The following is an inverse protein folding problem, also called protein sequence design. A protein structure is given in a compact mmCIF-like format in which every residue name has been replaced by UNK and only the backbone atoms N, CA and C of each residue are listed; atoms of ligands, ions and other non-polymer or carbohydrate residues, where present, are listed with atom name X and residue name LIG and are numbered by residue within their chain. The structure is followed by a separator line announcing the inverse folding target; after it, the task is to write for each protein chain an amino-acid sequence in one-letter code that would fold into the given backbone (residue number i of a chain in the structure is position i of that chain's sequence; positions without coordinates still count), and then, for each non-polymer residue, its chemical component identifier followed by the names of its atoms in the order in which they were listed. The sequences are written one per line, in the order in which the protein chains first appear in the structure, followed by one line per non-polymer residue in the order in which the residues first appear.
data_IF_364143025374
#
_entry.id   IF_364143025374
#
_cell.length_a   1.000
_cell.length_b   1.000
_cell.length_c   1.000
_cell.angle_alpha   90.00
_cell.angle_beta   90.00
_cell.angle_gamma   90.00
#
_symmetry.space_group_name_H-M   'P 1'
#
loop_
_entity.id
_entity.type
_entity.pdbx_description
1 polymer ?
#
# COMPACT_ATOMS: atom_id res chain seq x y z
N UNK A 1 -5.63 15.06 -22.30
CA UNK A 1 -6.91 15.75 -21.49
C UNK A 1 -5.99 15.84 -20.11
N UNK A 2 -5.88 16.87 -19.26
CA UNK A 2 -6.17 17.18 -17.46
C UNK A 2 -6.89 17.44 -17.01
N UNK A 3 -7.47 16.99 -15.89
CA UNK A 3 -8.18 17.44 -15.12
C UNK A 3 -7.51 17.54 -14.04
N UNK A 4 -8.38 18.77 -12.66
CA UNK A 4 -8.34 18.57 -11.86
C UNK A 4 -9.13 18.91 -11.00
N UNK A 5 -9.47 18.65 -9.59
CA UNK A 5 -10.41 18.74 -8.92
C UNK A 5 -9.91 19.32 -7.64
N UNK A 6 -10.82 20.41 -7.04
CA UNK A 6 -10.73 20.75 -5.53
C UNK A 6 -11.79 20.09 -4.91
N UNK A 7 -11.55 20.11 -3.36
CA UNK A 7 -12.26 19.93 -2.09
C UNK A 7 -12.11 21.06 -1.36
N UNK A 8 -13.01 21.91 -1.54
CA UNK A 8 -12.47 23.25 -0.42
C UNK A 8 -11.64 24.32 -0.34
N UNK A 9 -11.18 24.34 -1.81
CA UNK A 9 -10.50 25.07 -2.30
C UNK A 9 -8.85 24.35 -2.55
N UNK A 10 -8.82 23.26 -1.78
CA UNK A 10 -7.52 22.22 -1.55
C UNK A 10 -7.48 21.42 -2.98
N UNK A 11 -6.57 21.20 -3.56
CA UNK A 11 -6.36 20.68 -4.67
C UNK A 11 -6.67 18.57 -4.17
N UNK A 12 -7.52 17.84 -5.06
CA UNK A 12 -7.52 16.81 -4.32
C UNK A 12 -7.34 15.99 -4.68
N UNK A 13 -7.47 15.97 -6.43
CA UNK A 13 -6.16 14.64 -7.51
C UNK A 13 -6.32 15.92 -8.92
N UNK A 14 -5.63 15.24 -9.74
CA UNK A 14 -4.86 15.69 -10.91
C UNK A 14 -4.84 14.05 -11.78
N UNK A 15 -6.11 14.38 -12.70
CA UNK A 15 -6.31 13.07 -13.87
C UNK A 15 -6.06 13.38 -15.34
N UNK A 16 -4.66 12.85 -15.36
CA UNK A 16 -4.27 12.73 -17.14
C UNK A 16 -4.72 11.55 -17.95
N UNK A 17 -5.33 11.65 -18.71
CA UNK A 17 -6.20 11.12 -19.61
C UNK A 17 -6.43 11.08 -21.22
N UNK A 18 -6.37 10.36 -21.81
CA UNK A 18 -6.30 10.77 -23.55
C UNK A 18 -7.91 10.34 -23.90
N UNK A 19 -8.51 10.08 -23.55
CA UNK A 19 -10.03 9.73 -24.08
C UNK A 19 -11.11 9.56 -22.97
N UNK A 20 -12.32 10.81 -22.54
CA UNK A 20 -12.96 11.33 -22.20
C UNK A 20 -14.51 10.96 -22.17
N UNK A 21 -15.44 9.91 -21.92
CA UNK A 21 -16.48 10.13 -22.42
C UNK A 21 -17.65 10.23 -20.78
N UNK A 22 -18.93 11.05 -21.56
CA UNK A 22 -19.69 11.65 -20.52
C UNK A 22 -21.20 11.05 -20.82
N UNK A 23 -21.65 9.95 -20.00
CA UNK A 23 -23.30 9.93 -20.29
C UNK A 23 -24.61 10.31 -19.35
N UNK A 24 -24.57 11.59 -19.62
CA UNK A 24 -25.41 12.31 -18.96
C UNK A 24 -26.57 11.62 -18.04
N UNK A 25 -27.40 10.79 -19.26
CA UNK A 25 -28.02 10.03 -18.88
C UNK A 25 -28.58 8.76 -17.42
N UNK A 26 -26.87 8.09 -17.53
CA UNK A 26 -26.52 7.37 -16.88
C UNK A 26 -25.52 7.83 -15.62
N UNK A 27 -25.45 9.24 -16.00
CA UNK A 27 -24.48 10.22 -14.44
C UNK A 27 -23.18 9.54 -14.12
N UNK A 28 -22.73 9.50 -16.07
CA UNK A 28 -21.09 8.46 -15.75
C UNK A 28 -20.27 8.90 -16.37
N UNK A 29 -18.98 9.02 -16.10
CA UNK A 29 -18.08 9.65 -16.75
C UNK A 29 -17.08 8.23 -16.93
N UNK A 30 -16.52 7.95 -17.86
CA UNK A 30 -15.46 6.60 -18.72
C UNK A 30 -14.27 7.84 -18.90
N UNK A 31 -12.99 7.38 -18.68
CA UNK A 31 -11.59 7.74 -19.20
C UNK A 31 -10.61 6.53 -19.30
N UNK A 32 -10.07 6.81 -20.31
CA UNK A 32 -8.96 6.05 -20.34
C UNK A 32 -7.82 6.55 -21.30
N UNK A 33 -6.38 6.24 -20.85
CA UNK A 33 -5.98 5.71 -19.36
C UNK A 33 -6.12 6.71 -18.70
N UNK A 34 -5.76 5.99 -17.76
CA UNK A 34 -6.39 6.41 -15.98
C UNK A 34 -4.64 6.99 -15.06
N UNK A 35 -4.39 8.14 -15.04
CA UNK A 35 -3.14 8.75 -14.66
C UNK A 35 -3.47 9.40 -13.58
N UNK A 36 -3.55 9.34 -12.35
CA UNK A 36 -4.06 10.16 -11.66
C UNK A 36 -3.11 10.01 -10.32
N UNK A 37 -2.81 11.50 -9.93
CA UNK A 37 -2.05 11.93 -8.63
C UNK A 37 -3.19 11.89 -7.70
N UNK A 38 -3.27 11.53 -6.19
CA UNK A 38 -4.42 11.85 -5.20
C UNK A 38 -3.73 12.52 -3.91
N UNK A 39 -4.18 13.66 -3.42
CA UNK A 39 -3.77 14.45 -2.39
C UNK A 39 -4.83 14.60 -1.36
N UNK A 40 -4.11 14.63 -0.14
CA UNK A 40 -4.71 15.27 0.95
C UNK A 40 -5.06 16.75 1.15
N UNK A 41 -5.97 16.86 2.97
CA UNK A 41 -6.36 18.19 2.72
C UNK A 41 -5.05 19.33 3.06
N UNK A 42 -4.10 19.03 3.40
CA UNK A 42 -2.63 19.59 3.52
C UNK A 42 -2.17 19.99 2.06
N UNK A 43 -2.82 19.32 0.84
CA UNK A 43 -1.76 19.22 -0.47
C UNK A 43 -0.69 18.39 -0.61
N UNK A 44 -0.64 17.74 0.06
CA UNK A 44 0.41 16.46 -0.48
C UNK A 44 0.06 15.47 -1.03
N UNK A 45 1.01 14.90 -1.41
CA UNK A 45 0.46 13.07 -2.63
C UNK A 45 0.27 12.45 -1.75
N UNK A 46 -0.67 11.49 -1.79
CA UNK A 46 -1.15 10.52 -0.78
C UNK A 46 -1.26 9.30 -1.91
N UNK A 47 -1.18 9.38 -2.61
CA UNK A 47 -1.03 8.37 -3.67
C UNK A 47 -1.01 8.82 -5.44
N UNK A 48 -0.49 7.58 -6.26
CA UNK A 48 -0.58 7.34 -7.29
C UNK A 48 -0.87 6.67 -7.96
N UNK A 49 -2.23 6.50 -8.85
CA UNK A 49 -2.85 5.51 -9.48
C UNK A 49 -2.96 5.51 -10.90
N UNK A 50 -2.41 4.34 -11.69
CA UNK A 50 -2.76 3.67 -13.29
C UNK A 50 -3.32 3.12 -13.30
N UNK A 51 -4.13 2.83 -14.55
CA UNK A 51 -5.09 1.74 -15.01
C UNK A 51 -5.31 2.32 -15.92
N UNK A 52 -5.87 0.93 -17.37
CA UNK A 52 -5.85 1.02 -18.60
C UNK A 52 -7.49 1.68 -18.63
N UNK A 53 -8.82 2.08 -18.00
CA UNK A 53 -9.58 2.58 -17.98
C UNK A 53 -10.36 3.06 -16.66
N UNK A 54 -11.11 3.93 -16.63
CA UNK A 54 -11.93 4.35 -15.06
C UNK A 54 -13.25 5.18 -15.43
N UNK A 55 -13.58 4.86 -14.29
CA UNK A 55 -15.04 5.30 -14.68
C UNK A 55 -15.69 5.73 -13.02
N UNK A 56 -16.39 6.88 -13.57
CA UNK A 56 -16.82 7.79 -12.25
C UNK A 56 -18.16 8.42 -12.35
N UNK A 57 -18.75 8.35 -10.78
CA UNK A 57 -20.06 8.83 -11.38
C UNK A 57 -20.09 10.30 -11.26
N UNK A 58 -21.01 11.07 -12.05
CA UNK A 58 -20.75 12.91 -11.64
C UNK A 58 -20.37 13.80 -10.59
N UNK A 59 -21.08 12.66 -9.59
CA UNK A 59 -20.38 13.33 -8.15
C UNK A 59 -18.83 13.42 -7.65
N UNK A 60 -18.49 12.37 -7.82
CA UNK A 60 -16.90 11.99 -8.11
C UNK A 60 -16.90 10.91 -6.24
N UNK A 61 -18.64 10.70 -5.93
CA UNK A 61 -18.16 9.68 -4.72
C UNK A 61 -17.74 8.38 -4.71
N UNK A 62 -18.03 7.89 -6.09
CA UNK A 62 -16.98 6.59 -6.21
C UNK A 62 -16.28 6.74 -7.41
N UNK A 63 -14.91 5.93 -7.53
CA UNK A 63 -14.25 6.12 -8.68
C UNK A 63 -13.83 4.37 -8.70
N UNK A 64 -14.11 4.02 -9.67
CA UNK A 64 -13.84 2.73 -10.57
C UNK A 64 -12.47 2.70 -11.45
N UNK A 65 -11.32 1.85 -11.24
CA UNK A 65 -10.01 1.97 -11.76
C UNK A 65 -10.15 -0.07 -12.53
N UNK A 66 -10.51 0.21 -13.54
CA UNK A 66 -10.24 -1.06 -13.74
C UNK A 66 -8.95 -1.64 -15.38
N UNK A 67 -8.36 -2.61 -14.92
CA UNK A 67 -7.56 -3.12 -16.28
C UNK A 67 -6.10 -2.49 -15.79
N UNK A 68 -5.11 -3.36 -15.30
CA UNK A 68 -3.63 -3.65 -14.74
C UNK A 68 -3.77 -1.99 -14.52
N UNK A 69 -4.45 -2.41 -13.07
CA UNK A 69 -4.17 -1.16 -11.95
C UNK A 69 -3.52 -1.62 -11.16
N UNK A 70 -2.07 -0.01 -10.74
CA UNK A 70 -0.96 0.13 -10.45
C UNK A 70 -1.40 1.26 -9.07
N UNK A 71 -1.35 0.75 -8.32
CA UNK A 71 -1.47 2.22 -6.59
C UNK A 71 -0.06 2.23 -6.47
N UNK A 72 0.36 3.10 -6.04
CA UNK A 72 1.82 3.97 -5.29
C UNK A 72 1.49 4.98 -4.32
N UNK A 73 2.07 4.42 -3.19
CA UNK A 73 2.37 5.58 -1.81
C UNK A 73 3.27 5.93 -2.05
N UNK A 74 4.07 7.34 -1.57
CA UNK A 74 5.24 8.27 -1.32
C UNK A 74 6.12 7.32 -0.74
N UNK A 75 5.64 6.52 0.15
CA UNK A 75 6.71 5.89 1.21
C UNK A 75 6.90 4.43 0.35
N UNK A 76 6.47 4.09 -0.57
CA UNK A 76 6.72 3.06 -1.42
C UNK A 76 5.86 1.91 -1.64
N UNK A 77 4.95 1.91 -0.63
CA UNK A 77 3.94 0.77 -0.86
C UNK A 77 2.82 0.70 -1.92
N UNK A 78 2.67 -0.32 -2.76
CA UNK A 78 2.01 -0.90 -3.44
C UNK A 78 1.00 -1.58 -3.69
N UNK A 79 0.22 -1.51 -4.43
CA UNK A 79 -1.37 -2.20 -4.57
C UNK A 79 -1.07 -2.92 -6.30
N UNK A 80 -1.50 -3.67 -6.94
CA UNK A 80 -1.41 -4.65 -8.17
C UNK A 80 -2.54 -4.89 -8.10
N UNK A 81 -3.92 -4.57 -8.76
CA UNK A 81 -5.01 -5.92 -9.21
C UNK A 81 -5.76 -5.51 -10.58
N UNK A 82 -6.33 -6.42 -10.94
CA UNK A 82 -7.00 -5.87 -11.70
C UNK A 82 -8.80 -5.03 -12.30
N UNK A 83 -8.95 -4.43 -11.01
CA UNK A 83 -9.96 -3.43 -10.41
C UNK A 83 -9.16 -2.93 -9.19
N UNK A 84 -9.75 -1.91 -8.83
CA UNK A 84 -10.11 -1.10 -7.49
C UNK A 84 -10.77 -0.01 -7.64
N UNK A 85 -11.79 -0.17 -6.02
CA UNK A 85 -12.97 0.65 -5.95
C UNK A 85 -12.23 1.79 -5.03
N UNK A 86 -12.34 3.65 -5.39
CA UNK A 86 -12.24 4.24 -4.10
C UNK A 86 -13.95 5.07 -4.18
N UNK A 87 -14.34 4.92 -2.57
CA UNK A 87 -15.47 5.69 -1.76
C UNK A 87 -14.73 6.63 -1.10
N UNK A 88 -14.67 7.59 -1.54
CA UNK A 88 -14.62 8.95 -1.61
C UNK A 88 -15.64 9.54 0.35
N UNK A 89 -16.27 8.78 0.41
CA UNK A 89 -17.61 9.03 1.52
C UNK A 89 -16.60 8.33 2.55
N UNK A 90 -16.23 7.32 2.96
CA UNK A 90 -15.88 6.37 3.62
C UNK A 90 -14.19 6.56 3.75
N UNK A 91 -13.76 7.01 2.32
CA UNK A 91 -12.32 6.92 2.32
C UNK A 91 -11.78 6.11 2.21
N UNK A 92 -12.34 4.77 1.93
CA UNK A 92 -11.59 3.66 1.57
C UNK A 92 -11.33 3.00 0.14
N UNK A 93 -10.01 1.98 -0.27
CA UNK A 93 -9.79 1.46 -1.33
C UNK A 93 -10.53 -0.03 -1.23
N UNK A 94 -11.26 -0.27 -2.18
CA UNK A 94 -12.06 -1.64 -1.74
C UNK A 94 -11.82 -2.58 -3.57
N UNK A 95 -11.22 -3.95 -3.62
CA UNK A 95 -11.20 -4.68 -4.68
C UNK A 95 -11.76 -5.95 -3.99
N UNK A 96 -12.84 -6.73 -4.77
CA UNK A 96 -12.67 -8.93 -4.75
C UNK A 96 -12.03 -9.34 -5.85
N UNK A 97 -11.03 -8.52 -6.23
CA UNK A 97 -10.63 -9.10 -7.10
C UNK A 97 -8.62 -9.92 -6.63
N UNK A 98 -8.06 -10.75 -7.35
CA UNK A 98 -6.74 -10.98 -6.51
C UNK A 98 -6.11 -9.45 -6.89
N UNK A 99 -5.18 -9.68 -5.42
CA UNK A 99 -4.04 -8.27 -5.48
C UNK A 99 -3.00 -9.08 -4.84
N UNK A 100 -2.07 -8.26 -5.47
CA UNK A 100 -0.59 -7.86 -4.80
C UNK A 100 0.21 -7.16 -4.49
N UNK A 101 0.06 -6.91 -2.86
CA UNK A 101 0.16 -5.50 -2.16
C UNK A 101 2.03 -6.02 -1.88
N UNK A 102 2.73 -4.87 -1.98
CA UNK A 102 4.37 -4.90 -1.45
C UNK A 102 4.43 -3.70 -0.97
N UNK A 103 4.72 -3.84 0.87
CA UNK A 103 4.56 -3.11 2.02
C UNK A 103 5.97 -2.33 1.46
N UNK A 104 5.58 -1.18 2.35
CA UNK A 104 7.01 -0.20 2.94
C UNK A 104 8.47 -0.75 3.04
N UNK A 105 8.57 -2.48 4.05
CA UNK A 105 9.14 -2.52 3.90
C UNK A 105 9.78 -3.77 3.29
N UNK A 106 9.29 -3.72 1.53
CA UNK A 106 9.72 -4.68 0.54
C UNK A 106 9.19 -6.09 1.08
N UNK A 107 8.04 -6.25 2.37
CA UNK A 107 6.91 -7.90 2.24
C UNK A 107 6.18 -7.52 0.68
N UNK A 108 6.15 -9.10 0.58
CA UNK A 108 5.30 -9.08 -0.79
C UNK A 108 4.01 -10.36 -0.32
N UNK A 109 2.84 -9.48 -0.09
CA UNK A 109 1.36 -10.41 -0.02
C UNK A 109 0.94 -10.59 -1.39
N UNK A 110 0.45 -11.51 -1.55
CA UNK A 110 -0.93 -11.99 -2.26
C UNK A 110 -2.23 -12.48 -1.74
N UNK A 111 -3.37 -12.01 -2.75
CA UNK A 111 -4.17 -12.62 -1.85
C UNK A 111 -5.68 -12.47 -2.48
N UNK A 112 -7.07 -12.63 -2.28
CA UNK A 112 -8.29 -11.94 -3.42
C UNK A 112 -9.25 -11.62 -2.21
N UNK A 113 -9.67 -10.01 -2.79
CA UNK A 113 -9.98 -9.16 -2.07
C UNK A 113 -8.83 -8.23 -1.35
N UNK A 114 -9.29 -6.91 -1.26
CA UNK A 114 -8.65 -6.18 -0.33
C UNK A 114 -9.70 -5.14 -0.05
N UNK A 115 -9.13 -4.52 1.09
CA UNK A 115 -9.63 -3.54 1.84
C UNK A 115 -8.42 -2.58 2.65
N UNK A 116 -8.52 -1.02 2.27
CA UNK A 116 -7.95 0.02 2.91
C UNK A 116 -8.10 1.30 3.21
N UNK A 117 -7.50 2.22 3.55
CA UNK A 117 -7.99 3.66 3.85
C UNK A 117 -7.10 3.94 2.64
N UNK A 118 -7.06 4.95 2.24
CA UNK A 118 -6.32 6.30 1.36
C UNK A 118 -4.84 6.18 1.37
N UNK A 119 -4.23 6.27 2.60
CA UNK A 119 -2.98 6.41 2.68
C UNK A 119 -2.57 4.84 2.52
N UNK A 120 -3.43 3.82 2.82
CA UNK A 120 -2.73 2.57 2.63
C UNK A 120 -1.87 2.09 3.81
N UNK A 121 -2.60 3.14 4.79
CA UNK A 121 -1.79 3.10 6.50
C UNK A 121 -2.20 1.92 7.26
N UNK A 122 -3.58 1.45 6.95
CA UNK A 122 -4.47 0.49 7.25
C UNK A 122 -4.87 -0.31 6.76
N UNK A 123 -4.97 -1.58 6.02
CA UNK A 123 -4.76 -2.82 5.15
C UNK A 123 -5.01 -3.96 5.53
N UNK A 124 -5.81 -4.72 4.56
CA UNK A 124 -5.97 -5.91 4.77
C UNK A 124 -6.34 -7.38 3.31
N UNK A 125 -5.69 -7.98 3.14
CA UNK A 125 -6.22 -8.71 2.29
C UNK A 125 -7.37 -9.87 2.50
N UNK A 126 -8.21 -10.26 1.82
CA UNK A 126 -9.51 -10.98 2.93
C UNK A 126 -9.45 -12.27 3.06
N UNK A 127 -8.60 -12.73 1.88
CA UNK A 127 -8.67 -14.83 1.35
C UNK A 127 -7.84 -15.02 0.77
N UNK A 128 -6.97 -16.42 0.81
CA UNK A 128 -6.17 -16.97 0.11
C UNK A 128 -5.11 -16.34 -0.09
N UNK A 129 -4.43 -15.75 1.08
CA UNK A 129 -2.76 -14.86 1.50
C UNK A 129 -2.09 -15.67 1.15
N UNK A 130 -1.31 -15.66 0.58
CA UNK A 130 0.51 -15.88 0.43
C UNK A 130 0.83 -14.85 -0.03
N UNK A 131 2.60 -15.13 1.10
CA UNK A 131 3.47 -14.25 0.35
C UNK A 131 5.35 -14.82 1.32
N UNK A 132 5.70 -13.27 0.96
CA UNK A 132 7.53 -13.57 1.26
C UNK A 132 7.15 -11.96 1.86
N UNK A 133 8.35 -12.58 3.43
CA UNK A 133 8.20 -11.70 4.27
C UNK A 133 10.20 -11.52 4.41
N UNK A 134 10.45 -10.68 3.27
CA UNK A 134 12.14 -10.78 3.35
C UNK A 134 12.44 -9.73 4.80
N UNK A 135 11.79 -9.12 4.51
CA UNK A 135 12.32 -8.28 5.81
C UNK A 135 12.14 -9.05 7.50
N UNK A 136 11.20 -9.58 7.60
CA UNK A 136 10.96 -10.74 8.82
C UNK A 136 11.96 -11.70 8.73
N UNK A 137 12.33 -12.46 7.69
CA UNK A 137 13.41 -13.21 7.69
C UNK A 137 14.85 -12.85 7.84
N UNK A 138 14.94 -11.63 7.47
CA UNK A 138 16.35 -10.76 7.69
C UNK A 138 16.52 -10.34 9.25
N UNK A 139 15.59 -9.69 9.90
CA UNK A 139 15.37 -9.75 11.06
C UNK A 139 15.64 -10.79 12.03
N UNK A 140 14.89 -12.09 12.19
CA UNK A 140 15.01 -13.44 12.63
C UNK A 140 16.95 -13.27 12.42
N UNK A 141 17.22 -13.61 11.06
CA UNK A 141 19.11 -13.83 10.70
C UNK A 141 19.56 -13.15 11.87
N UNK A 142 19.31 -11.56 11.94
CA UNK A 142 19.90 -10.44 12.76
C UNK A 142 20.16 -10.78 14.62
N UNK A 143 18.65 -11.07 14.30
CA UNK A 143 18.53 -12.05 16.02
C UNK A 143 19.18 -12.84 16.24
N UNK A 144 19.20 -14.20 15.16
CA UNK A 144 20.44 -15.04 15.74
C UNK A 144 21.42 -14.73 16.11
N UNK A 145 22.23 -14.48 15.34
CA UNK A 145 23.20 -13.48 15.20
C UNK A 145 23.80 -13.03 16.36
N UNK A 146 23.01 -12.24 16.64
CA UNK A 146 23.23 -11.02 18.16
C UNK A 146 23.17 -12.15 19.48
N UNK A 147 22.42 -12.96 19.38
CA UNK A 147 22.19 -13.81 20.64
C UNK A 147 23.32 -15.02 20.45
N UNK A 148 24.00 -15.48 18.80
CA UNK A 148 25.31 -16.05 18.78
C UNK A 148 26.11 -14.85 19.63
N UNK A 149 26.05 -13.80 19.21
CA UNK A 149 27.46 -13.14 20.06
C UNK A 149 27.00 -12.83 21.63
N UNK A 150 26.51 -12.70 22.34
CA UNK A 150 25.77 -12.55 23.41
C UNK A 150 26.52 -13.77 24.16
N UNK A 151 25.97 -15.19 23.85
CA UNK A 151 26.42 -16.10 24.26
C UNK A 151 28.24 -16.02 24.12
N UNK A 152 28.69 -16.22 23.32
CA UNK A 152 30.42 -15.87 23.18
C UNK A 152 30.66 -14.91 24.17
N UNK A 153 30.32 -14.03 24.32
CA UNK A 153 30.70 -12.60 25.00
C UNK A 153 30.27 -13.22 26.21
N UNK A 154 29.36 -14.27 27.08
CA UNK A 154 29.39 -14.73 28.66
C UNK A 154 30.27 -15.40 28.46
N UNK A 155 30.70 -16.55 28.43
CA UNK A 155 31.46 -17.77 28.07
C UNK A 155 32.76 -17.12 27.92
N UNK A 156 33.16 -16.24 27.59
CA UNK A 156 34.80 -15.65 27.80
C UNK A 156 34.57 -14.83 29.15
N UNK A 157 33.87 -13.79 29.54
CA UNK A 157 33.39 -13.55 30.59
C UNK A 157 33.55 -14.33 32.02
N UNK A 158 32.44 -15.55 32.36
CA UNK A 158 32.78 -16.77 32.64
C UNK A 158 34.34 -17.27 32.70
N UNK A 159 35.35 -17.46 31.27
CA UNK A 159 36.37 -18.07 31.67
C UNK A 159 37.26 -16.97 32.20
N UNK A 160 37.64 -16.01 32.22
CA UNK A 160 38.43 -14.91 32.45
C UNK A 160 38.06 -14.08 34.35
N UNK A 161 36.92 -14.89 34.51
CA UNK A 161 36.84 -14.54 36.29
C UNK A 161 35.31 -16.09 36.80
N UNK A 162 37.05 -17.04 37.03
CA UNK A 162 36.12 -18.76 37.67
C UNK A 162 36.10 -18.19 38.97
N UNK A 163 34.77 -18.90 39.79
CA UNK A 163 34.65 -18.47 40.57
C UNK A 163 35.44 -19.57 41.72
N UNK A 164 35.73 -18.23 42.79
CA UNK A 164 36.79 -18.71 44.24
C UNK A 164 36.65 -19.81 44.33
N UNK A 165 37.48 -21.10 44.70
CA UNK A 165 37.95 -22.21 44.99
C UNK A 165 37.62 -22.10 46.15
N UNK A 166 36.88 -23.01 46.93
CA UNK A 166 36.34 -23.17 48.25
C UNK A 166 37.61 -23.51 49.38
N UNK A 167 38.54 -22.89 50.16
CA UNK A 167 39.42 -23.06 50.88
C UNK A 167 39.32 -24.00 51.60
N UNK A 168 39.83 -25.30 51.90
CA UNK A 168 39.69 -26.00 52.90
C UNK A 168 39.94 -25.54 54.42
#
# INVERSE_FOLDING_TARGET
TLMDSYDKGVLAWKLKTAYLERWSDKEVVFVRPVLVDIYDSLGERTAFLRADSGRMDLKFTYVYAYGHVYALTPKGASVRSDSLIWNKGDNQVTTESYVRVVSEEGDVLQGRGFVSDAHMDNWRILSDVTGIFQDAARRLKEEDKNQAKEIETRDSVEAANPAPTPTQ
#
